data_IF_668120563992
#
_entry.id   IF_668120563992
#
_cell.length_a   1.000
_cell.length_b   1.000
_cell.length_c   1.000
_cell.angle_alpha   90.00
_cell.angle_beta   90.00
_cell.angle_gamma   90.00
#
_symmetry.space_group_name_H-M   'P 1'
#
loop_
_entity.id
_entity.type
_entity.pdbx_description
1 polymer ?
#
# COMPACT_ATOMS: atom_id res chain seq x y z
N UNK A 1 -11.45 -22.41 -26.30
CA UNK A 1 -12.05 -21.08 -25.67
C UNK A 1 -11.20 -20.33 -25.62
N UNK A 2 -11.32 -19.45 -26.85
CA UNK A 2 -10.89 -18.08 -26.90
C UNK A 2 -11.32 -16.79 -25.83
N UNK A 3 -9.63 -16.22 -24.89
CA UNK A 3 -10.17 -15.27 -24.18
C UNK A 3 -10.82 -13.97 -24.91
N UNK A 4 -12.03 -13.51 -24.42
CA UNK A 4 -12.03 -12.37 -25.43
C UNK A 4 -11.59 -11.12 -24.78
N UNK A 5 -10.85 -10.49 -25.62
CA UNK A 5 -10.62 -9.01 -25.40
C UNK A 5 -11.61 -8.13 -25.13
N UNK A 6 -11.21 -7.87 -23.78
CA UNK A 6 -11.88 -6.84 -23.46
C UNK A 6 -11.43 -5.33 -24.00
N UNK A 7 -12.26 -4.89 -24.87
CA UNK A 7 -11.81 -3.95 -25.27
C UNK A 7 -11.69 -2.85 -24.38
N UNK A 8 -10.63 -1.58 -25.18
CA UNK A 8 -10.25 -0.53 -24.77
C UNK A 8 -10.73 1.00 -24.29
N UNK A 9 -10.55 1.55 -23.35
CA UNK A 9 -10.89 2.43 -22.24
C UNK A 9 -9.60 3.22 -21.70
N UNK A 10 -8.96 3.94 -22.68
CA UNK A 10 -7.64 4.77 -21.70
C UNK A 10 -7.77 5.66 -20.89
N UNK A 11 -7.12 5.95 -19.95
CA UNK A 11 -6.04 6.99 -20.07
C UNK A 11 -4.91 7.30 -18.84
N UNK A 12 -3.55 7.36 -19.36
CA UNK A 12 -2.84 7.83 -18.20
C UNK A 12 -1.91 7.21 -17.14
N UNK A 13 -1.37 6.19 -17.14
CA UNK A 13 0.00 6.01 -16.86
C UNK A 13 1.52 6.00 -17.05
N UNK A 14 2.46 6.10 -16.58
CA UNK A 14 3.76 6.49 -16.90
C UNK A 14 4.18 5.46 -18.16
N UNK A 15 5.08 5.86 -18.88
CA UNK A 15 5.76 4.75 -20.34
C UNK A 15 6.78 4.15 -19.40
N UNK A 16 7.05 3.13 -19.44
CA UNK A 16 8.32 2.40 -19.17
C UNK A 16 8.28 0.93 -19.65
N UNK A 17 8.19 0.39 -20.91
CA UNK A 17 8.31 -0.85 -21.83
C UNK A 17 9.23 -1.85 -21.39
N UNK A 18 8.83 -3.09 -21.04
CA UNK A 18 9.17 -3.77 -20.95
C UNK A 18 8.57 -5.09 -20.31
N UNK A 19 7.90 -5.88 -21.43
CA UNK A 19 7.49 -7.81 -21.19
C UNK A 19 6.72 -8.18 -19.76
N UNK A 20 7.11 -7.41 -18.42
CA UNK A 20 7.40 -7.70 -17.23
C UNK A 20 6.17 -6.52 -16.43
N UNK A 21 4.75 -6.20 -17.06
CA UNK A 21 3.89 -5.74 -16.36
C UNK A 21 3.74 -6.53 -14.77
N UNK A 22 4.39 -5.88 -13.90
CA UNK A 22 3.66 -6.09 -12.09
C UNK A 22 2.34 -5.31 -12.89
N UNK A 23 1.20 -6.90 -12.74
CA UNK A 23 0.04 -6.51 -12.36
C UNK A 23 -0.44 -4.59 -11.33
N UNK A 24 -1.04 -3.80 -12.35
CA UNK A 24 -1.04 -2.11 -11.50
C UNK A 24 -1.58 -2.68 -10.25
N UNK A 25 -2.36 -3.38 -9.92
CA UNK A 25 -2.80 -4.16 -8.67
C UNK A 25 -1.38 -4.27 -8.11
N UNK A 26 -0.84 -5.22 -8.57
CA UNK A 26 0.87 -5.02 -7.38
C UNK A 26 1.91 -4.06 -7.46
N UNK A 27 1.65 -3.02 -8.15
CA UNK A 27 2.46 -2.07 -8.44
C UNK A 27 1.87 -0.75 -7.51
N UNK A 28 0.42 -0.71 -7.24
CA UNK A 28 -0.17 0.09 -6.23
C UNK A 28 -0.09 -0.93 -4.77
N UNK A 29 -0.37 -1.73 -4.55
CA UNK A 29 0.20 -2.63 -3.34
C UNK A 29 1.47 -1.92 -2.58
N UNK A 30 2.59 -1.98 -3.30
CA UNK A 30 3.74 -1.80 -3.35
C UNK A 30 3.89 -0.40 -3.05
N UNK A 31 3.10 0.54 -3.76
CA UNK A 31 3.28 2.09 -3.67
C UNK A 31 2.69 2.82 -2.41
N UNK A 32 1.80 2.00 -1.93
CA UNK A 32 0.87 1.91 -0.63
C UNK A 32 1.71 1.97 0.59
N UNK A 33 2.07 0.38 0.18
CA UNK A 33 3.08 0.07 1.93
C UNK A 33 4.48 0.86 1.53
N UNK A 34 4.90 1.42 1.16
CA UNK A 34 5.88 2.39 0.98
C UNK A 34 5.47 3.42 1.40
N UNK A 35 4.19 4.32 1.18
CA UNK A 35 4.19 5.10 1.71
C UNK A 35 3.53 5.56 3.45
N UNK A 36 2.58 4.12 3.21
CA UNK A 36 2.77 3.71 5.31
C UNK A 36 4.09 3.85 5.42
N UNK A 37 4.94 3.29 5.25
CA UNK A 37 6.58 3.14 5.96
C UNK A 37 6.82 4.68 6.27
N UNK A 38 6.32 5.69 5.35
CA UNK A 38 6.77 6.69 5.27
C UNK A 38 6.36 7.48 6.50
N UNK A 39 4.64 7.34 6.70
CA UNK A 39 3.92 8.21 7.66
C UNK A 39 3.97 7.36 8.77
N UNK A 40 4.16 6.26 9.03
CA UNK A 40 4.68 5.55 10.44
C UNK A 40 5.94 6.17 10.79
N UNK A 41 6.76 6.26 10.08
CA UNK A 41 8.20 6.66 10.56
C UNK A 41 8.03 8.34 11.12
N UNK A 42 6.99 8.83 10.38
CA UNK A 42 6.58 10.54 10.61
C UNK A 42 6.16 10.44 11.68
N UNK A 43 5.80 9.42 12.50
CA UNK A 43 5.03 9.01 13.84
C UNK A 43 3.55 9.35 13.70
N UNK A 44 3.32 9.47 12.23
CA UNK A 44 1.85 9.06 11.81
C UNK A 44 1.09 7.97 12.84
N UNK A 45 -0.16 8.26 13.72
CA UNK A 45 -0.87 6.89 14.37
C UNK A 45 -1.55 5.97 12.90
N UNK A 46 -1.35 4.76 13.05
CA UNK A 46 -2.11 3.73 11.91
C UNK A 46 -3.75 4.35 11.46
N UNK A 47 -4.67 4.97 12.00
CA UNK A 47 -5.80 5.57 11.60
C UNK A 47 -5.55 6.80 10.92
N UNK A 48 -4.82 7.81 11.33
CA UNK A 48 -3.94 9.18 10.32
C UNK A 48 -3.60 8.62 9.25
N UNK A 49 -2.83 7.53 9.01
CA UNK A 49 -2.11 6.59 8.07
C UNK A 49 -3.06 6.01 7.40
N UNK A 50 -3.80 5.07 7.29
CA UNK A 50 -5.05 4.63 6.53
C UNK A 50 -5.83 6.09 5.72
N UNK A 51 -6.70 6.86 6.37
CA UNK A 51 -6.79 8.07 6.09
C UNK A 51 -6.30 8.73 5.51
N UNK A 52 -4.95 8.99 5.03
CA UNK A 52 -3.98 9.28 4.21
C UNK A 52 -3.85 8.49 3.05
N UNK A 53 -4.16 6.84 3.08
CA UNK A 53 -4.17 6.53 1.62
C UNK A 53 -5.23 6.46 1.13
N UNK A 54 -5.81 7.00 1.92
CA UNK A 54 -7.33 6.11 1.25
C UNK A 54 -8.41 5.14 1.77
N UNK A 55 -8.05 4.68 2.78
CA UNK A 55 -8.81 3.47 3.35
C UNK A 55 -9.87 4.27 4.22
N UNK A 56 -11.36 3.18 3.69
CA UNK A 56 -12.45 3.31 4.23
C UNK A 56 -12.21 2.80 5.88
N UNK A 57 -11.33 1.94 6.28
CA UNK A 57 -10.83 1.57 7.55
C UNK A 57 -9.93 1.14 8.29
N UNK A 58 -9.26 1.20 9.34
CA UNK A 58 -8.32 1.25 9.89
C UNK A 58 -7.63 -0.46 9.66
N UNK A 59 -9.13 -1.01 9.93
CA UNK A 59 -8.80 -2.70 9.68
C UNK A 59 -8.47 -3.13 8.22
N UNK A 60 -9.32 -2.27 7.24
CA UNK A 60 -8.81 -3.02 6.00
C UNK A 60 -7.34 -2.32 5.86
N UNK A 61 -6.68 -0.93 5.88
CA UNK A 61 -5.09 -1.12 5.87
C UNK A 61 -3.89 -1.91 6.56
N UNK A 62 -4.73 -2.43 8.03
CA UNK A 62 -3.87 -3.50 8.25
C UNK A 62 -3.58 -4.52 8.08
N UNK A 63 -4.97 -5.21 7.43
CA UNK A 63 -4.98 -6.24 6.78
C UNK A 63 -4.10 -6.36 5.84
N UNK A 64 -4.13 -5.02 5.15
CA UNK A 64 -2.74 -5.04 3.78
C UNK A 64 -1.64 -5.11 3.96
N UNK A 65 -1.32 -3.95 5.01
CA UNK A 65 0.10 -3.63 5.63
C UNK A 65 0.42 -5.39 5.88
N UNK A 66 -0.22 -6.13 7.21
CA UNK A 66 -0.02 -7.12 7.66
C UNK A 66 0.10 -8.53 6.46
N UNK A 67 -0.65 -8.09 5.18
CA UNK A 67 -0.04 -9.23 3.86
C UNK A 67 1.09 -8.66 3.41
N UNK A 68 1.60 -7.43 3.04
CA UNK A 68 2.93 -6.95 2.52
C UNK A 68 4.10 -7.30 3.55
N UNK A 69 4.02 -7.03 4.69
CA UNK A 69 4.96 -7.10 5.68
C UNK A 69 5.02 -8.03 6.33
N UNK A 70 4.35 -8.67 6.81
CA UNK A 70 4.05 -10.00 8.48
C UNK A 70 3.85 -9.08 9.61
N UNK A 71 3.74 -7.93 9.66
CA UNK A 71 3.78 -7.15 11.06
C UNK A 71 2.46 -6.27 11.02
N UNK A 72 1.92 -5.96 12.01
CA UNK A 72 0.68 -4.86 12.39
C UNK A 72 1.59 -3.52 12.61
N UNK A 73 1.26 -2.55 12.02
CA UNK A 73 1.22 -1.22 12.18
C UNK A 73 1.48 -0.91 12.99
N UNK A 74 0.65 -0.97 13.86
CA UNK A 74 0.41 -0.83 15.89
C UNK A 74 1.83 -1.42 16.92
N UNK A 75 2.28 -2.53 16.18
CA UNK A 75 3.37 -3.06 17.18
C UNK A 75 4.93 -2.62 16.19
N UNK A 76 4.53 -2.32 15.16
CA UNK A 76 5.70 -1.32 14.47
C UNK A 76 6.15 0.28 15.54
N UNK A 77 4.35 1.03 15.54
CA UNK A 77 4.53 2.07 16.38
C UNK A 77 4.80 2.40 17.46
N UNK A 78 4.26 0.82 18.90
CA UNK A 78 4.74 0.69 19.92
C UNK A 78 5.92 0.36 20.04
N UNK A 79 7.25 0.06 19.06
CA UNK A 79 8.24 -0.49 19.04
C UNK A 79 9.22 1.05 19.04
N UNK A 80 8.64 2.04 18.07
CA UNK A 80 9.27 3.43 17.63
C UNK A 80 9.02 4.39 18.83
N UNK A 81 7.99 4.12 19.74
CA UNK A 81 7.64 4.69 20.98
C UNK A 81 8.41 4.62 22.76
N UNK A 82 8.69 2.91 21.90
CA UNK A 82 9.53 2.41 23.11
C UNK A 82 11.09 3.01 23.70
N UNK A 83 11.49 3.32 22.25
CA UNK A 83 12.61 4.25 22.15
C UNK A 83 12.52 5.72 22.38
N UNK A 84 12.16 5.62 23.52
CA UNK A 84 12.02 6.73 24.59
C UNK A 84 13.56 7.21 24.53
N UNK A 85 13.63 8.62 23.80
CA UNK A 85 14.75 9.19 24.69
C UNK A 85 14.04 10.78 25.19
#
# INVERSE_FOLDING_TARGET
MGGGVCDERAESGPPGSARNGLSFRRWRHQLQLILALQLLIRGQTVQQTAQALGYDSTTAFITMFKKGLGQTPGRYHGSLATTSQ
#
